data_IF_280930668603
#
_entry.id   IF_280930668603
#
_cell.length_a   1.000
_cell.length_b   1.000
_cell.length_c   1.000
_cell.angle_alpha   90.00
_cell.angle_beta   90.00
_cell.angle_gamma   90.00
#
_symmetry.space_group_name_H-M   'P 1'
#
loop_
_entity.id
_entity.type
_entity.pdbx_description
1 polymer ?
#
# COMPACT_ATOMS: atom_id res chain seq x y z
N UNK A 1 28.89 -1.75 -15.07
CA UNK A 1 29.20 -2.75 -16.57
C UNK A 1 29.94 -4.04 -16.13
N UNK A 2 29.27 -4.96 -16.47
CA UNK A 2 29.75 -6.55 -16.85
C UNK A 2 29.94 -6.58 -17.98
N UNK A 3 31.28 -6.79 -18.18
CA UNK A 3 31.47 -7.69 -20.31
C UNK A 3 31.02 -8.88 -19.74
N UNK A 4 30.29 -9.11 -20.84
CA UNK A 4 29.62 -10.52 -21.12
C UNK A 4 30.30 -10.88 -22.16
N UNK A 5 31.97 -11.64 -21.85
CA UNK A 5 32.26 -12.18 -22.65
C UNK A 5 31.65 -13.49 -23.45
N UNK A 6 31.09 -13.47 -24.33
CA UNK A 6 30.49 -14.46 -25.29
C UNK A 6 31.96 -15.81 -25.28
N UNK A 7 32.17 -16.55 -24.53
CA UNK A 7 32.68 -17.86 -25.06
C UNK A 7 32.07 -18.78 -26.17
N UNK A 8 32.30 -19.22 -27.40
CA UNK A 8 31.93 -19.58 -28.00
C UNK A 8 31.93 -21.01 -27.55
N UNK A 9 31.63 -22.01 -27.56
CA UNK A 9 31.12 -23.49 -26.97
C UNK A 9 30.35 -23.65 -28.82
N UNK A 10 31.49 -24.87 -29.40
CA UNK A 10 30.76 -25.85 -30.37
C UNK A 10 29.70 -26.58 -29.74
N UNK A 11 28.60 -26.40 -30.46
CA UNK A 11 27.49 -27.09 -30.30
C UNK A 11 27.74 -28.76 -31.26
N UNK A 12 27.55 -29.88 -30.12
CA UNK A 12 27.65 -30.89 -30.85
C UNK A 12 25.96 -31.10 -31.51
N UNK A 13 25.71 -31.16 -32.37
CA UNK A 13 24.30 -31.60 -32.99
C UNK A 13 23.26 -32.55 -32.33
N UNK A 14 22.38 -32.50 -31.64
CA UNK A 14 20.91 -33.46 -31.37
C UNK A 14 19.67 -33.02 -32.37
N UNK A 15 19.52 -33.77 -32.86
CA UNK A 15 18.15 -33.70 -33.95
C UNK A 15 16.86 -33.36 -33.16
N UNK A 16 16.46 -32.07 -33.56
CA UNK A 16 15.10 -31.87 -33.10
C UNK A 16 14.34 -31.50 -34.56
N UNK A 17 13.32 -31.26 -35.26
CA UNK A 17 13.10 -30.95 -36.29
C UNK A 17 12.07 -29.76 -36.22
N UNK A 18 12.98 -28.91 -36.49
CA UNK A 18 12.10 -28.04 -37.83
C UNK A 18 13.55 -27.68 -39.06
N UNK A 19 12.95 -28.17 -39.95
CA UNK A 19 13.91 -28.31 -41.05
C UNK A 19 13.64 -26.76 -41.80
N UNK A 20 15.01 -26.07 -41.49
CA UNK A 20 15.56 -24.99 -41.90
C UNK A 20 16.92 -25.62 -42.79
N UNK A 21 16.76 -25.23 -44.25
CA UNK A 21 17.44 -25.54 -45.29
C UNK A 21 19.02 -25.16 -44.72
N UNK A 22 19.92 -26.03 -44.77
CA UNK A 22 21.04 -25.74 -44.03
C UNK A 22 21.19 -24.14 -43.59
N UNK A 23 21.78 -24.07 -42.69
CA UNK A 23 21.72 -22.38 -42.24
C UNK A 23 23.70 -22.53 -42.57
N UNK A 24 23.38 -21.27 -43.72
CA UNK A 24 24.91 -21.06 -44.17
C UNK A 24 25.10 -19.93 -44.70
N UNK A 25 26.35 -19.46 -44.80
CA UNK A 25 26.52 -18.15 -45.00
C UNK A 25 27.01 -18.15 -46.14
N UNK A 26 27.00 -17.36 -47.20
CA UNK A 26 27.68 -17.22 -48.61
C UNK A 26 29.05 -16.44 -47.71
N UNK A 27 30.17 -16.72 -48.60
CA UNK A 27 30.97 -16.03 -48.65
C UNK A 27 30.78 -14.63 -49.15
N UNK A 28 29.93 -14.02 -49.98
CA UNK A 28 29.91 -12.37 -50.03
C UNK A 28 29.13 -11.71 -48.74
N UNK A 29 28.79 -12.61 -47.87
CA UNK A 29 28.64 -12.11 -46.83
C UNK A 29 29.18 -12.26 -45.73
N UNK A 30 29.52 -13.95 -45.36
CA UNK A 30 30.48 -14.14 -44.59
C UNK A 30 31.67 -13.41 -44.29
N UNK A 31 32.51 -12.78 -45.17
CA UNK A 31 34.06 -12.51 -44.72
C UNK A 31 33.83 -11.21 -44.21
N UNK A 32 33.05 -9.84 -44.97
CA UNK A 32 32.61 -8.84 -44.29
C UNK A 32 32.09 -9.09 -42.69
N UNK A 33 31.25 -9.99 -42.25
CA UNK A 33 30.59 -10.15 -41.29
C UNK A 33 31.60 -11.04 -40.49
N UNK A 34 32.61 -11.61 -40.83
CA UNK A 34 33.72 -12.08 -39.70
C UNK A 34 34.87 -11.14 -39.40
N UNK A 35 35.01 -9.88 -40.60
CA UNK A 35 35.76 -8.91 -40.22
C UNK A 35 34.85 -7.99 -39.11
N UNK A 36 33.68 -7.64 -39.49
CA UNK A 36 32.98 -6.78 -38.61
C UNK A 36 32.64 -7.59 -36.85
N UNK A 37 32.63 -9.11 -36.74
CA UNK A 37 33.08 -9.44 -35.76
C UNK A 37 34.69 -9.49 -34.84
N UNK A 38 35.41 -9.32 -35.87
CA UNK A 38 36.95 -9.29 -35.20
C UNK A 38 36.98 -7.98 -34.83
N UNK A 39 36.66 -6.47 -35.30
CA UNK A 39 36.45 -5.16 -35.17
C UNK A 39 35.68 -4.84 -33.91
N UNK A 40 35.17 -5.38 -33.62
CA UNK A 40 33.90 -5.57 -32.42
C UNK A 40 34.63 -6.22 -31.39
N UNK A 41 35.15 -6.91 -31.51
CA UNK A 41 35.84 -8.06 -30.38
C UNK A 41 37.05 -6.93 -29.67
N UNK A 42 37.44 -6.82 -31.00
CA UNK A 42 38.97 -5.49 -30.31
C UNK A 42 38.39 -3.62 -30.00
N UNK A 43 36.94 -3.92 -29.63
CA UNK A 43 36.16 -2.26 -29.00
C UNK A 43 35.99 -1.72 -30.38
N UNK A 44 36.20 -1.57 -31.30
CA UNK A 44 36.28 -0.95 -32.65
C UNK A 44 34.91 -1.18 -33.00
N UNK A 45 34.20 -0.45 -32.81
CA UNK A 45 32.85 -0.54 -32.80
C UNK A 45 32.01 0.14 -34.05
N UNK A 46 32.46 0.85 -34.27
CA UNK A 46 31.97 1.93 -35.12
C UNK A 46 32.65 1.27 -36.41
N UNK A 47 34.02 1.08 -36.56
CA UNK A 47 34.54 0.11 -37.84
C UNK A 47 33.87 -1.24 -37.84
N UNK A 48 33.84 -2.08 -37.26
CA UNK A 48 32.26 -3.17 -37.15
C UNK A 48 31.40 -2.46 -37.78
N UNK A 49 30.61 -1.65 -37.50
CA UNK A 49 29.56 -0.85 -37.64
C UNK A 49 29.36 -0.90 -39.65
N UNK A 50 30.34 -0.26 -39.90
CA UNK A 50 30.35 0.16 -41.30
C UNK A 50 30.88 -1.03 -41.93
N UNK A 51 31.46 -2.14 -41.70
CA UNK A 51 32.03 -3.57 -42.21
C UNK A 51 30.07 -4.37 -42.25
N UNK A 52 29.84 -3.99 -41.30
CA UNK A 52 28.04 -4.30 -41.33
C UNK A 52 27.22 -4.06 -42.63
N UNK A 53 27.46 -3.31 -42.70
CA UNK A 53 26.82 -2.43 -43.91
C UNK A 53 27.29 -2.96 -45.35
N UNK A 54 28.13 -3.39 -45.35
CA UNK A 54 28.82 -3.99 -46.46
C UNK A 54 28.37 -5.38 -46.44
N UNK A 55 28.13 -6.01 -45.71
CA UNK A 55 27.22 -7.61 -45.52
C UNK A 55 26.10 -7.47 -45.67
N UNK A 56 25.78 -6.47 -45.18
CA UNK A 56 23.68 -6.02 -45.52
C UNK A 56 23.59 -5.66 -46.76
N UNK A 57 24.30 -4.58 -47.93
CA UNK A 57 24.26 -4.40 -48.84
C UNK A 57 24.39 -5.52 -50.25
N UNK A 58 24.98 -6.93 -49.26
CA UNK A 58 24.61 -8.30 -50.59
C UNK A 58 23.38 -8.51 -50.91
N UNK A 59 22.91 -8.61 -52.12
CA UNK A 59 21.71 -8.78 -52.70
C UNK A 59 21.21 -10.74 -52.51
N UNK A 60 19.89 -10.73 -52.24
CA UNK A 60 19.52 -11.79 -52.14
C UNK A 60 19.51 -12.71 -51.11
N UNK A 61 19.72 -11.66 -49.95
CA UNK A 61 20.35 -12.65 -48.34
C UNK A 61 19.60 -13.74 -47.76
N UNK A 62 19.51 -14.53 -47.36
CA UNK A 62 18.81 -15.93 -46.79
C UNK A 62 18.16 -14.94 -45.46
N UNK A 63 17.31 -15.74 -45.08
CA UNK A 63 16.66 -15.35 -43.11
C UNK A 63 17.67 -14.87 -42.40
N UNK A 64 18.65 -16.30 -42.53
CA UNK A 64 19.62 -16.68 -41.53
C UNK A 64 21.34 -15.95 -41.86
N UNK A 65 21.37 -15.06 -43.06
CA UNK A 65 22.22 -14.57 -43.40
C UNK A 65 21.92 -13.02 -42.62
N UNK A 66 20.42 -12.86 -42.67
CA UNK A 66 20.42 -11.51 -41.89
C UNK A 66 20.44 -11.59 -41.00
N UNK A 67 20.05 -12.74 -40.18
CA UNK A 67 19.97 -12.41 -38.66
C UNK A 67 21.03 -12.50 -37.99
N UNK A 68 21.97 -13.59 -38.59
CA UNK A 68 23.68 -13.25 -38.66
C UNK A 68 24.28 -11.43 -38.38
N UNK A 69 24.26 -11.09 -39.19
CA UNK A 69 24.58 -9.71 -39.48
C UNK A 69 23.53 -8.77 -38.44
N UNK A 70 22.92 -9.20 -37.92
CA UNK A 70 21.69 -8.54 -37.52
C UNK A 70 21.90 -8.51 -35.86
N UNK A 71 22.53 -9.64 -35.87
CA UNK A 71 22.94 -10.61 -34.54
C UNK A 71 24.56 -9.52 -33.32
N UNK A 72 25.28 -9.77 -34.57
CA UNK A 72 26.86 -8.72 -34.69
C UNK A 72 26.49 -7.20 -34.31
N UNK A 73 25.34 -6.73 -35.15
CA UNK A 73 24.95 -5.13 -35.39
C UNK A 73 24.86 -5.09 -34.17
N UNK A 74 23.66 -5.84 -33.18
CA UNK A 74 23.08 -5.28 -31.62
C UNK A 74 23.76 -5.02 -31.15
N UNK A 75 24.93 -5.96 -30.82
CA UNK A 75 26.40 -6.05 -29.90
C UNK A 75 27.01 -4.78 -30.70
N UNK A 76 27.46 -4.61 -31.67
CA UNK A 76 28.60 -3.51 -31.80
C UNK A 76 27.70 -2.02 -31.70
N UNK A 77 26.14 -2.12 -32.51
CA UNK A 77 25.68 -0.88 -32.13
C UNK A 77 25.63 -0.49 -30.36
N UNK A 78 25.35 -1.34 -29.40
CA UNK A 78 24.63 -1.23 -28.08
C UNK A 78 26.38 -0.65 -27.79
N UNK A 79 27.75 -1.58 -28.26
CA UNK A 79 28.85 -0.67 -27.58
C UNK A 79 29.34 0.45 -28.22
N UNK A 80 28.73 0.87 -29.03
CA UNK A 80 29.01 2.41 -29.97
C UNK A 80 28.59 3.40 -29.41
N UNK A 81 27.25 2.70 -28.30
CA UNK A 81 26.28 3.85 -27.76
C UNK A 81 25.56 4.49 -28.66
N UNK A 82 25.38 3.87 -30.02
CA UNK A 82 24.17 4.15 -31.11
C UNK A 82 23.06 3.07 -30.93
N UNK A 83 22.27 3.80 -29.87
CA UNK A 83 21.04 3.44 -29.29
C UNK A 83 19.95 2.98 -30.55
N UNK A 84 19.75 3.74 -31.28
CA UNK A 84 18.82 3.52 -32.42
C UNK A 84 18.97 2.76 -33.64
N UNK A 85 20.11 2.33 -33.92
CA UNK A 85 21.05 1.40 -34.78
C UNK A 85 20.42 0.21 -33.89
N UNK A 86 20.87 0.13 -32.33
CA UNK A 86 20.88 -1.36 -31.73
C UNK A 86 19.79 -1.86 -31.09
N UNK A 87 18.46 -0.63 -30.80
CA UNK A 87 17.15 -1.15 -30.94
C UNK A 87 16.55 -1.99 -32.26
N UNK A 88 16.80 -1.35 -33.65
CA UNK A 88 16.26 -1.93 -34.29
C UNK A 88 17.24 -3.40 -34.70
N UNK A 89 18.38 -3.28 -34.58
CA UNK A 89 19.06 -4.95 -34.58
C UNK A 89 18.40 -6.01 -33.25
N UNK A 90 18.29 -5.50 -32.10
CA UNK A 90 17.60 -6.40 -31.28
C UNK A 90 16.64 -6.51 -31.26
N UNK A 91 15.30 -5.97 -32.23
CA UNK A 91 14.25 -6.26 -32.57
C UNK A 91 14.29 -6.99 -33.90
N UNK A 92 15.17 -6.82 -34.83
CA UNK A 92 15.23 -7.80 -35.79
C UNK A 92 16.18 -9.33 -35.74
N UNK A 93 16.31 -9.56 -34.31
CA UNK A 93 17.37 -10.50 -33.80
C UNK A 93 16.15 -11.69 -33.47
N UNK A 94 15.43 -10.31 -32.10
CA UNK A 94 13.90 -11.37 -31.62
C UNK A 94 12.92 -11.37 -32.61
N UNK A 95 12.72 -10.69 -33.84
CA UNK A 95 11.38 -10.90 -34.67
C UNK A 95 12.00 -12.45 -35.30
N UNK A 96 13.50 -12.93 -35.57
CA UNK A 96 13.92 -13.84 -36.33
C UNK A 96 12.96 -15.03 -35.67
N UNK A 97 12.80 -15.36 -34.66
CA UNK A 97 12.77 -16.23 -33.85
C UNK A 97 13.49 -17.77 -33.63
N UNK A 98 15.12 -17.06 -34.46
CA UNK A 98 15.82 -17.98 -34.48
C UNK A 98 16.88 -17.98 -32.83
N UNK A 99 16.42 -17.31 -32.11
CA UNK A 99 17.31 -17.10 -30.60
C UNK A 99 16.64 -18.44 -30.07
N UNK A 100 17.58 -18.85 -29.35
CA UNK A 100 17.27 -20.03 -28.17
C UNK A 100 16.70 -19.63 -27.29
N UNK A 101 15.90 -20.95 -26.75
CA UNK A 101 14.90 -20.57 -25.59
C UNK A 101 15.83 -19.90 -23.98
N UNK A 102 17.36 -19.75 -24.28
CA UNK A 102 17.82 -19.74 -23.18
C UNK A 102 18.32 -17.57 -23.39
N UNK A 103 17.87 -17.68 -24.77
CA UNK A 103 19.06 -16.23 -24.61
C UNK A 103 18.10 -15.39 -25.54
N UNK A 104 16.63 -15.71 -26.11
CA UNK A 104 15.56 -15.10 -26.12
C UNK A 104 14.81 -14.20 -25.14
N UNK A 105 14.69 -14.78 -23.69
CA UNK A 105 14.47 -13.50 -22.56
C UNK A 105 15.98 -12.83 -22.60
N UNK A 106 16.99 -12.75 -22.29
CA UNK A 106 17.93 -11.49 -22.30
C UNK A 106 17.85 -11.04 -22.97
N UNK A 107 17.29 -11.15 -24.50
CA UNK A 107 17.47 -10.33 -25.60
C UNK A 107 16.01 -9.15 -25.61
N UNK A 108 14.82 -9.88 -24.84
CA UNK A 108 13.80 -9.13 -24.57
C UNK A 108 14.26 -8.12 -23.50
N UNK A 109 14.57 -8.62 -22.65
CA UNK A 109 14.98 -8.00 -21.36
C UNK A 109 15.92 -6.72 -21.52
N UNK A 110 17.08 -6.83 -22.75
CA UNK A 110 18.01 -5.94 -23.03
C UNK A 110 17.16 -5.14 -23.46
N UNK A 111 15.92 -5.36 -24.66
CA UNK A 111 15.70 -4.28 -25.66
C UNK A 111 14.32 -3.35 -24.92
N UNK A 112 13.83 -4.31 -23.84
CA UNK A 112 12.93 -3.26 -23.24
C UNK A 112 13.71 -2.30 -22.20
N UNK A 113 14.75 -2.63 -21.77
CA UNK A 113 15.50 -1.35 -21.24
C UNK A 113 16.16 -0.47 -22.22
N UNK A 114 16.66 -0.43 -23.45
CA UNK A 114 16.81 0.34 -24.02
C UNK A 114 15.65 0.97 -24.42
N UNK A 115 14.57 0.74 -24.46
CA UNK A 115 13.22 1.70 -24.73
C UNK A 115 13.11 2.51 -23.71
N UNK A 116 13.62 2.04 -22.23
CA UNK A 116 13.25 2.30 -21.06
C UNK A 116 14.08 3.62 -21.14
N UNK A 117 15.51 3.36 -21.00
CA UNK A 117 16.49 4.25 -21.35
C UNK A 117 16.18 5.62 -22.29
N UNK A 118 15.95 5.37 -23.52
CA UNK A 118 15.28 6.01 -24.37
C UNK A 118 13.94 6.49 -24.45
N UNK A 119 13.32 6.78 -22.77
CA UNK A 119 11.63 7.67 -22.44
C UNK A 119 11.01 6.68 -23.17
N UNK A 120 11.30 5.68 -24.22
CA UNK A 120 9.24 5.29 -24.90
C UNK A 120 9.17 4.65 -24.24
N UNK A 121 8.25 4.83 -23.58
CA UNK A 121 7.35 3.91 -22.60
C UNK A 121 6.00 3.27 -23.37
N UNK A 122 5.78 3.51 -24.46
CA UNK A 122 4.80 3.00 -25.14
C UNK A 122 5.73 1.35 -25.56
N UNK A 123 6.77 1.42 -26.11
CA UNK A 123 7.50 0.47 -26.79
C UNK A 123 8.20 -0.63 -25.39
N UNK A 124 8.88 0.18 -24.37
CA UNK A 124 8.79 -0.22 -23.15
C UNK A 124 8.17 -1.02 -22.92
N UNK A 125 6.88 -0.84 -22.22
CA UNK A 125 5.92 -1.56 -22.23
C UNK A 125 5.09 -2.92 -22.94
N UNK A 126 5.61 -2.36 -24.39
CA UNK A 126 5.19 -3.84 -25.31
C UNK A 126 5.90 -4.96 -25.26
N UNK A 127 7.49 -4.44 -25.02
CA UNK A 127 8.57 -5.44 -25.05
C UNK A 127 9.01 -6.11 -23.27
N UNK A 128 8.17 -5.83 -21.94
CA UNK A 128 8.13 -5.98 -21.17
C UNK A 128 7.19 -7.10 -21.20
N UNK A 129 6.02 -6.93 -21.55
CA UNK A 129 4.50 -7.53 -21.60
C UNK A 129 5.17 -8.98 -22.31
N UNK A 130 5.70 -8.90 -23.51
CA UNK A 130 6.48 -9.61 -24.53
C UNK A 130 7.17 -10.59 -23.45
N UNK A 131 8.04 -9.72 -22.91
CA UNK A 131 9.09 -11.29 -21.43
C UNK A 131 8.48 -11.51 -20.69
N UNK A 132 7.24 -11.00 -20.05
CA UNK A 132 6.38 -11.31 -19.32
C UNK A 132 5.61 -12.43 -19.53
N UNK A 133 5.27 -12.58 -20.89
CA UNK A 133 4.42 -13.81 -21.65
C UNK A 133 4.92 -14.88 -21.78
N UNK A 134 6.59 -14.56 -22.40
CA UNK A 134 7.37 -15.87 -22.85
C UNK A 134 7.65 -16.59 -21.43
N UNK A 135 7.94 -15.67 -20.31
CA UNK A 135 8.34 -16.26 -19.00
C UNK A 135 7.90 -15.03 -17.58
N UNK A 136 7.25 -15.74 -16.49
CA UNK A 136 6.83 -14.84 -15.51
C UNK A 136 8.16 -14.36 -15.12
N UNK A 137 8.53 -13.34 -14.50
CA UNK A 137 9.59 -12.58 -14.09
C UNK A 137 9.62 -11.24 -12.82
N UNK A 138 9.81 -11.28 -11.89
CA UNK A 138 9.60 -10.43 -10.87
C UNK A 138 10.18 -8.80 -11.17
N UNK A 139 11.27 -9.19 -11.72
CA UNK A 139 12.06 -7.69 -12.32
C UNK A 139 11.30 -6.94 -13.21
N UNK A 140 11.03 -7.66 -14.20
CA UNK A 140 10.35 -7.38 -15.53
C UNK A 140 8.65 -7.04 -15.35
N UNK A 141 8.26 -7.39 -14.17
CA UNK A 141 7.22 -7.17 -13.84
C UNK A 141 6.94 -6.03 -12.81
N UNK A 142 8.07 -5.87 -11.96
CA UNK A 142 8.13 -4.11 -11.06
C UNK A 142 8.45 -3.43 -12.36
N UNK A 143 9.22 -3.85 -12.80
CA UNK A 143 9.93 -2.49 -14.29
C UNK A 143 8.09 -2.37 -15.08
N UNK A 144 7.58 -3.13 -15.47
CA UNK A 144 6.43 -2.90 -15.63
C UNK A 144 5.49 -1.51 -14.63
N UNK A 145 5.08 -2.04 -13.88
CA UNK A 145 5.03 -1.21 -12.92
C UNK A 145 5.29 0.51 -13.03
N UNK A 146 6.66 0.17 -12.79
CA UNK A 146 7.29 1.32 -12.60
C UNK A 146 6.81 2.18 -14.04
N UNK A 147 7.11 1.72 -15.39
CA UNK A 147 7.10 2.30 -16.29
C UNK A 147 5.76 2.94 -16.92
N UNK A 148 4.53 1.96 -16.26
CA UNK A 148 2.98 2.99 -16.06
C UNK A 148 2.72 3.97 -15.27
N UNK A 149 4.00 3.50 -13.83
CA UNK A 149 3.56 4.80 -13.31
C UNK A 149 4.61 6.01 -13.76
N UNK A 150 5.45 6.17 -14.65
CA UNK A 150 6.33 7.21 -14.98
C UNK A 150 5.71 7.17 -16.12
N UNK A 151 4.94 6.41 -16.72
CA UNK A 151 3.71 7.11 -18.26
C UNK A 151 2.62 7.99 -18.11
N UNK A 152 2.42 8.10 -16.61
CA UNK A 152 1.28 8.24 -16.27
C UNK A 152 0.14 7.29 -16.49
N UNK A 153 0.26 6.10 -17.05
CA UNK A 153 -0.87 4.94 -17.03
C UNK A 153 -1.37 4.38 -15.42
N UNK A 154 -1.83 4.91 -14.50
CA UNK A 154 -1.81 5.01 -13.39
C UNK A 154 -3.21 3.95 -13.04
N UNK A 155 -3.58 3.40 -14.21
CA UNK A 155 -5.18 2.35 -13.55
C UNK A 155 -4.38 1.08 -14.02
N UNK A 156 -3.55 0.69 -14.71
CA UNK A 156 -2.88 -0.22 -14.83
C UNK A 156 -1.48 -0.53 -14.01
N UNK A 157 -0.69 0.60 -13.68
CA UNK A 157 -0.09 0.46 -12.56
C UNK A 157 -0.69 -0.21 -11.63
N UNK A 158 -1.99 0.43 -10.81
CA UNK A 158 -2.84 -0.02 -9.46
C UNK A 158 -3.34 -1.28 -9.38
N UNK A 159 -3.74 -1.72 -10.97
CA UNK A 159 -4.31 -3.03 -11.28
C UNK A 159 -3.14 -4.17 -11.22
N UNK A 160 -1.94 -3.22 -11.70
CA UNK A 160 -0.93 -4.70 -11.17
C UNK A 160 -0.23 -4.73 -10.22
N UNK A 161 -0.40 -4.01 -9.13
CA UNK A 161 -0.56 -3.67 -7.94
C UNK A 161 -0.98 -4.73 -7.04
N UNK A 162 -2.37 -4.62 -7.54
CA UNK A 162 -3.50 -5.38 -7.22
C UNK A 162 -3.58 -6.91 -7.07
N UNK A 163 -3.56 -7.14 -8.65
CA UNK A 163 -3.54 -8.49 -9.04
C UNK A 163 -2.70 -9.50 -8.43
N UNK A 164 -1.52 -9.00 -7.69
CA UNK A 164 -0.08 -9.67 -7.09
C UNK A 164 -0.50 -9.45 -5.15
N UNK A 165 -2.13 -9.72 -5.22
CA UNK A 165 -2.09 -9.62 -3.80
C UNK A 165 -1.13 -7.97 -2.96
N UNK A 166 -1.06 -7.35 -3.45
CA UNK A 166 0.52 -6.38 -3.46
C UNK A 166 0.59 -5.70 -1.51
N UNK A 167 0.72 -6.61 -0.77
CA UNK A 167 0.56 -6.53 0.58
C UNK A 167 1.89 -5.95 1.29
N UNK A 168 2.81 -5.83 0.48
CA UNK A 168 4.42 -5.14 1.29
C UNK A 168 3.47 -3.80 1.41
N UNK A 169 4.16 -2.85 2.15
CA UNK A 169 4.12 -1.96 2.80
C UNK A 169 4.46 -0.94 1.69
N UNK A 170 5.21 -1.35 0.66
CA UNK A 170 5.85 -0.45 -0.40
C UNK A 170 5.20 -0.80 -1.32
N UNK A 171 4.42 -1.45 -1.72
CA UNK A 171 3.19 -1.81 -2.56
C UNK A 171 2.29 -1.25 -2.68
N UNK A 172 1.31 -1.28 -1.51
CA UNK A 172 0.49 -0.44 -0.67
C UNK A 172 0.60 0.85 -0.77
N UNK A 173 1.79 1.36 -0.19
CA UNK A 173 2.32 2.76 -0.56
C UNK A 173 2.28 3.82 -2.13
N UNK A 174 2.91 2.99 -2.61
CA UNK A 174 2.48 3.18 -4.23
C UNK A 174 1.40 3.02 -4.60
N UNK A 175 0.38 2.52 -3.89
CA UNK A 175 -0.94 2.33 -5.14
C UNK A 175 -1.45 3.29 -4.53
N UNK A 176 -1.33 3.81 -2.87
CA UNK A 176 -2.40 5.11 -2.21
C UNK A 176 -1.84 6.15 -2.99
N UNK A 177 0.11 6.16 -3.54
CA UNK A 177 0.07 7.66 -4.41
C UNK A 177 -0.40 8.10 -5.60
N UNK A 178 -0.62 6.86 -6.33
CA UNK A 178 -1.66 6.42 -7.81
C UNK A 178 -2.74 6.81 -7.35
N UNK A 179 -3.55 6.38 -6.24
CA UNK A 179 -4.88 6.21 -6.13
C UNK A 179 -5.39 8.33 -6.28
N UNK A 180 -4.00 8.87 -4.83
CA UNK A 180 -4.27 10.41 -4.76
C UNK A 180 -4.06 10.92 -6.08
N UNK A 181 -2.95 10.75 -7.00
CA UNK A 181 -2.74 10.88 -8.31
C UNK A 181 -4.20 10.94 -9.68
N UNK A 182 -4.75 9.95 -9.03
CA UNK A 182 -6.38 9.37 -9.17
C UNK A 182 -7.09 10.43 -9.02
N UNK A 183 -6.82 11.14 -8.05
CA UNK A 183 -8.68 11.72 -7.38
C UNK A 183 -9.34 10.56 -6.82
N UNK A 184 -8.92 9.24 -6.72
CA UNK A 184 -9.61 8.08 -6.41
C UNK A 184 -9.62 8.01 -4.64
N UNK A 185 -10.22 8.97 -4.45
CA UNK A 185 -10.33 8.99 -2.56
C UNK A 185 -10.71 7.59 -1.87
N UNK A 186 -12.01 7.50 -2.56
CA UNK A 186 -12.46 5.82 -2.01
C UNK A 186 -11.44 4.57 -1.72
N UNK A 187 -10.83 4.51 -2.87
CA UNK A 187 -9.62 3.66 -3.15
C UNK A 187 -8.37 4.07 -2.41
N UNK A 188 -8.11 5.34 -2.10
CA UNK A 188 -7.13 5.59 -1.09
C UNK A 188 -7.26 5.18 0.29
N UNK A 189 -8.41 5.43 0.65
CA UNK A 189 -8.56 4.96 1.89
C UNK A 189 -8.45 3.54 2.18
N UNK A 190 -9.21 3.10 1.35
CA UNK A 190 -9.47 1.73 1.75
C UNK A 190 -7.68 0.81 1.40
N UNK A 191 -6.73 1.33 0.83
CA UNK A 191 -5.74 1.42 0.87
C UNK A 191 -5.05 1.89 1.92
N UNK A 192 -5.24 2.76 2.72
CA UNK A 192 -4.67 3.25 3.79
C UNK A 192 -5.31 2.62 4.78
N UNK A 193 -6.55 2.07 5.01
CA UNK A 193 -7.44 1.12 6.32
C UNK A 193 -6.02 -0.37 6.01
N UNK A 194 -5.60 -0.97 5.05
CA UNK A 194 -4.46 -1.64 4.62
C UNK A 194 -3.85 -1.64 5.56
N UNK A 195 -2.79 -0.34 5.20
CA UNK A 195 -1.29 0.04 5.53
C UNK A 195 -1.64 -0.30 7.05
N UNK A 196 -2.61 0.55 7.32
CA UNK A 196 -2.66 0.82 9.00
C UNK A 196 -3.05 -0.06 10.04
N UNK A 197 -3.73 -1.32 9.29
CA UNK A 197 -3.97 -2.85 10.10
C UNK A 197 -2.78 -3.60 9.16
N UNK A 198 -1.98 -3.85 8.51
CA UNK A 198 -0.93 -4.65 8.47
C UNK A 198 0.62 -3.96 9.10
N UNK A 199 0.58 -2.77 8.84
CA UNK A 199 1.91 -1.81 9.27
C UNK A 199 1.35 -0.88 10.34
N UNK A 200 0.94 -0.85 11.53
CA UNK A 200 0.57 0.01 12.79
C UNK A 200 1.35 1.33 12.77
N UNK A 201 1.65 2.15 11.89
CA UNK A 201 2.22 2.98 11.86
C UNK A 201 1.83 4.45 12.22
N UNK A 202 2.04 5.29 13.25
CA UNK A 202 1.33 6.32 13.62
C UNK A 202 1.51 7.46 12.48
N UNK A 203 1.46 7.03 11.49
CA UNK A 203 1.14 8.12 10.09
C UNK A 203 0.23 8.04 9.86
N UNK A 204 -0.29 6.70 9.32
CA UNK A 204 -1.20 5.90 8.30
C UNK A 204 -2.47 6.23 9.43
N UNK A 205 -2.29 6.13 10.54
CA UNK A 205 -3.16 6.46 11.86
C UNK A 205 -3.76 8.03 11.25
N UNK A 206 -2.93 9.02 11.72
CA UNK A 206 -2.95 10.30 11.69
C UNK A 206 -3.75 10.37 10.57
N UNK A 207 -3.42 9.77 8.96
CA UNK A 207 -4.13 10.10 7.47
C UNK A 207 -5.34 9.86 7.90
N UNK A 208 -5.45 8.86 7.99
CA UNK A 208 -6.90 7.98 8.46
C UNK A 208 -7.81 8.89 9.24
N UNK A 209 -7.42 9.02 10.07
CA UNK A 209 -8.33 10.25 11.39
C UNK A 209 -8.16 11.91 10.63
N UNK A 210 -7.57 12.69 10.00
CA UNK A 210 -7.65 13.89 9.48
C UNK A 210 -8.70 13.50 8.05
N UNK A 211 -8.54 12.72 7.81
CA UNK A 211 -9.47 12.53 6.46
C UNK A 211 -11.01 11.78 6.80
N UNK A 212 -11.26 11.62 8.22
CA UNK A 212 -12.39 11.43 8.42
C UNK A 212 -13.27 12.62 8.90
N UNK A 213 -12.38 13.18 9.79
CA UNK A 213 -12.71 14.65 10.59
C UNK A 213 -12.85 15.55 9.39
N UNK A 214 -12.29 15.79 8.09
CA UNK A 214 -12.09 16.75 7.44
C UNK A 214 -13.40 16.19 5.70
N UNK A 215 -13.92 14.91 6.30
CA UNK A 215 -14.99 14.50 5.03
C UNK A 215 -16.23 15.50 5.11
N UNK A 216 -16.86 15.75 4.60
CA UNK A 216 -17.78 16.30 4.52
C UNK A 216 -19.01 15.63 5.05
N UNK A 217 -19.79 16.14 5.89
CA UNK A 217 -20.40 15.57 6.58
C UNK A 217 -20.61 15.02 7.80
N UNK A 218 -18.74 14.73 8.42
CA UNK A 218 -18.74 15.16 9.23
C UNK A 218 -19.16 15.35 10.66
N UNK A 219 -19.82 14.24 11.57
CA UNK A 219 -20.35 15.40 12.95
C UNK A 219 -19.19 15.70 14.12
N UNK A 220 -19.33 16.60 14.33
CA UNK A 220 -18.34 17.15 15.11
C UNK A 220 -18.73 16.53 16.82
N UNK A 221 -19.83 15.77 16.80
CA UNK A 221 -20.08 15.50 18.31
C UNK A 221 -19.27 14.38 18.51
N UNK A 222 -18.57 13.46 17.21
CA UNK A 222 -18.18 12.60 17.15
C UNK A 222 -16.36 13.15 17.71
N UNK A 223 -15.93 14.16 17.44
CA UNK A 223 -14.51 14.54 17.73
C UNK A 223 -13.80 14.15 18.86
N UNK A 224 -14.78 13.67 20.22
CA UNK A 224 -14.03 13.04 21.57
C UNK A 224 -13.86 11.69 20.81
N UNK A 225 -14.50 10.72 19.74
CA UNK A 225 -14.46 9.63 19.07
C UNK A 225 -13.66 9.39 18.42
N UNK A 226 -12.79 10.71 17.33
CA UNK A 226 -11.75 10.84 16.67
C UNK A 226 -10.30 10.98 18.10
N UNK A 227 -10.95 11.42 18.94
CA UNK A 227 -9.47 11.65 19.76
C UNK A 227 -9.42 10.28 20.73
N UNK A 228 -10.26 9.86 20.67
CA UNK A 228 -10.12 8.50 21.88
C UNK A 228 -9.20 7.13 20.29
N UNK A 229 -9.39 7.56 19.20
CA UNK A 229 -8.95 6.76 18.28
C UNK A 229 -7.29 7.13 18.22
N UNK A 230 -7.09 8.66 18.18
CA UNK A 230 -5.68 9.36 18.17
C UNK A 230 -4.96 8.39 19.34
N UNK A 231 -5.76 8.90 20.51
CA UNK A 231 -4.77 8.12 22.30
C UNK A 231 -4.25 6.44 21.65
N UNK A 232 -5.73 5.90 21.81
CA UNK A 232 -5.06 4.49 21.78
C UNK A 232 -4.50 4.07 20.26
N UNK A 233 -4.22 4.80 19.39
CA UNK A 233 -2.80 4.75 18.32
C UNK A 233 -1.50 5.24 18.75
N UNK A 234 -1.27 6.07 19.65
CA UNK A 234 -0.13 6.05 20.06
C UNK A 234 -0.11 7.74 19.82
N UNK A 235 -1.01 8.51 19.11
CA UNK A 235 -0.73 9.81 18.44
C UNK A 235 -0.35 10.95 19.04
N UNK A 236 -0.41 10.71 20.80
CA UNK A 236 -0.39 11.74 21.72
C UNK A 236 0.93 11.90 22.05
N UNK A 237 1.40 12.71 21.76
CA UNK A 237 3.12 13.65 22.14
C UNK A 237 2.73 14.84 23.16
N UNK A 238 2.03 15.42 23.53
CA UNK A 238 1.97 16.92 24.53
C UNK A 238 1.70 16.63 25.63
N UNK A 239 1.55 17.27 26.66
CA UNK A 239 0.68 16.84 28.25
C UNK A 239 -0.62 17.43 28.02
N UNK A 240 -0.37 18.63 27.03
CA UNK A 240 -2.08 19.02 26.25
C UNK A 240 -3.14 18.37 26.10
N UNK A 241 -2.71 17.19 25.06
CA UNK A 241 -3.57 16.43 24.44
C UNK A 241 -4.09 15.24 25.95
N UNK A 242 -3.28 14.94 26.21
CA UNK A 242 -4.03 14.03 27.23
C UNK A 242 -4.79 14.77 28.55
N UNK A 243 -4.65 16.13 28.94
CA UNK A 243 -5.58 16.79 30.00
C UNK A 243 -6.43 17.27 28.83
N UNK A 244 -6.95 18.01 27.62
CA UNK A 244 -7.71 17.80 26.87
C UNK A 244 -8.81 16.83 26.72
N UNK A 245 -8.37 15.57 26.17
CA UNK A 245 -9.11 14.19 25.98
C UNK A 245 -9.60 13.92 27.54
N UNK A 246 -9.25 14.14 28.50
CA UNK A 246 -9.28 13.69 29.77
C UNK A 246 -10.82 14.74 30.11
N UNK A 247 -10.56 16.06 30.08
CA UNK A 247 -11.76 16.92 30.76
C UNK A 247 -12.84 16.40 29.11
N UNK A 248 -12.66 16.57 28.42
CA UNK A 248 -13.67 16.10 27.96
C UNK A 248 -14.71 14.57 27.97
N UNK A 249 -13.85 13.78 28.41
CA UNK A 249 -14.49 12.69 28.83
C UNK A 249 -15.16 12.90 30.32
N UNK A 250 -14.54 13.83 31.22
CA UNK A 250 -15.26 14.04 32.65
C UNK A 250 -16.60 14.76 31.76
N UNK A 251 -16.75 15.64 31.03
CA UNK A 251 -18.07 16.35 30.20
C UNK A 251 -18.93 15.48 29.61
N UNK A 252 -18.56 14.55 29.28
CA UNK A 252 -19.31 13.48 28.48
C UNK A 252 -19.89 12.57 29.57
N UNK A 253 -19.50 12.46 31.05
CA UNK A 253 -20.07 12.19 32.36
C UNK A 253 -19.02 10.60 32.33
N UNK A 254 -18.21 10.73 31.81
CA UNK A 254 -17.26 9.11 32.42
C UNK A 254 -15.72 9.54 32.44
N UNK A 255 -16.05 9.53 34.01
CA UNK A 255 -14.53 9.86 34.65
C UNK A 255 -14.18 8.97 34.84
N UNK A 256 -14.15 7.56 34.63
CA UNK A 256 -13.18 6.47 34.72
C UNK A 256 -12.82 6.47 33.36
N UNK A 257 -12.90 6.47 32.28
CA UNK A 257 -12.34 6.97 30.83
C UNK A 257 -11.40 8.07 31.03
N UNK A 258 -11.51 9.57 32.41
CA UNK A 258 -10.84 10.17 31.87
C UNK A 258 -9.80 9.72 33.05
N UNK A 259 -10.46 9.24 34.09
CA UNK A 259 -8.82 8.33 34.90
C UNK A 259 -7.82 7.68 34.04
N UNK A 260 -8.33 6.72 33.67
CA UNK A 260 -7.84 5.97 32.71
C UNK A 260 -6.39 6.57 31.41
N UNK A 261 -6.96 7.54 31.01
CA UNK A 261 -6.23 8.77 30.28
C UNK A 261 -4.93 9.33 30.76
N UNK A 262 -5.51 10.22 32.29
CA UNK A 262 -4.29 10.53 33.09
C UNK A 262 -3.34 9.69 33.59
N UNK A 263 -3.48 8.70 33.89
CA UNK A 263 -2.47 7.26 34.29
C UNK A 263 -1.93 6.83 33.44
N UNK A 264 -2.46 6.62 32.00
CA UNK A 264 -1.55 6.72 31.14
C UNK A 264 -0.91 7.40 30.30
N UNK A 265 -0.54 8.93 30.85
CA UNK A 265 -0.20 10.45 30.55
C UNK A 265 0.78 9.80 31.85
N UNK A 266 0.51 9.85 32.99
CA UNK A 266 1.63 9.59 34.00
C UNK A 266 2.28 8.38 33.76
N UNK A 267 1.69 7.23 33.56
CA UNK A 267 2.47 6.10 33.43
C UNK A 267 4.07 6.50 31.95
N UNK A 268 3.71 7.35 30.76
CA UNK A 268 4.48 7.49 29.85
C UNK A 268 5.24 8.76 30.46
N UNK A 269 5.33 9.19 31.35
CA UNK A 269 6.35 10.36 32.26
C UNK A 269 5.84 11.48 31.48
N UNK A 270 4.94 11.50 30.55
CA UNK A 270 4.56 12.68 30.09
C UNK A 270 3.55 13.63 30.80
N UNK A 271 2.85 13.41 32.23
CA UNK A 271 1.88 13.93 33.27
C UNK A 271 2.48 13.97 34.64
N UNK A 272 2.40 14.61 35.22
CA UNK A 272 3.09 14.36 36.84
C UNK A 272 4.46 14.98 36.66
N UNK A 273 5.23 15.98 35.50
CA UNK A 273 6.11 16.32 35.73
C UNK A 273 6.29 17.73 35.08
N UNK A 274 7.32 18.80 35.63
CA UNK A 274 7.43 20.11 35.58
C UNK A 274 6.59 21.40 36.31
N UNK A 275 6.32 22.08 35.46
CA UNK A 275 5.61 23.16 36.52
C UNK A 275 4.60 23.38 36.48
N UNK A 276 3.77 22.22 35.71
CA UNK A 276 2.07 21.85 35.59
C UNK A 276 1.95 20.88 36.32
N UNK A 277 2.66 20.08 36.69
CA UNK A 277 2.39 18.47 37.67
C UNK A 277 1.04 19.10 38.46
N UNK A 278 1.42 19.83 39.37
CA UNK A 278 -0.09 19.99 40.47
C UNK A 278 -1.05 20.38 39.26
N UNK A 279 -1.09 21.01 38.37
CA UNK A 279 -2.69 20.90 37.49
C UNK A 279 -2.53 19.26 36.99
N UNK A 280 -1.90 18.54 36.76
CA UNK A 280 -2.43 17.48 36.02
C UNK A 280 -2.85 16.82 37.27
N UNK A 281 -2.52 17.04 38.62
CA UNK A 281 -2.53 16.24 39.94
C UNK A 281 -3.85 16.45 40.43
N UNK A 282 -4.33 17.88 40.21
CA UNK A 282 -5.89 18.83 40.27
C UNK A 282 -6.98 17.95 39.23
N UNK A 283 -6.48 17.99 38.13
CA UNK A 283 -7.85 17.39 37.33
C UNK A 283 -7.72 15.67 37.41
N UNK A 284 -6.90 15.11 38.20
CA UNK A 284 -6.77 13.24 38.53
C UNK A 284 -7.63 13.64 39.95
N UNK A 285 -7.65 14.62 40.65
CA UNK A 285 -8.15 14.78 42.22
C UNK A 285 -10.00 14.93 41.57
N UNK A 286 -10.46 15.57 40.54
CA UNK A 286 -11.46 15.94 39.80
C UNK A 286 -12.25 14.93 39.59
N UNK A 287 -11.19 14.53 38.56
CA UNK A 287 -11.83 13.08 37.99
C UNK A 287 -12.45 11.73 39.35
N UNK A 288 -11.43 11.74 40.62
CA UNK A 288 -11.77 10.34 41.09
C UNK A 288 -13.28 11.19 42.29
N UNK A 289 -12.60 12.68 42.09
CA UNK A 289 -14.43 12.56 43.15
C UNK A 289 -15.58 12.51 42.33
N UNK A 290 -15.64 13.09 40.94
CA UNK A 290 -16.35 12.94 40.08
C UNK A 290 -16.95 11.22 39.83
N UNK A 291 -15.88 10.20 39.87
CA UNK A 291 -16.04 8.98 39.70
C UNK A 291 -17.17 8.34 41.10
N UNK A 292 -16.44 9.10 42.31
CA UNK A 292 -17.12 8.44 43.70
C UNK A 292 -18.22 8.98 43.87
N UNK A 293 -18.90 10.41 43.07
CA UNK A 293 -20.26 10.65 43.18
C UNK A 293 -21.04 9.98 41.87
N UNK A 294 -20.40 9.43 40.64
CA UNK A 294 -21.65 8.90 40.08
C UNK A 294 -21.57 7.43 41.04
N UNK A 295 -20.73 7.26 41.80
CA UNK A 295 -20.89 5.75 42.21
C UNK A 295 -22.00 5.34 43.08
N UNK A 296 -21.93 6.85 43.97
CA UNK A 296 -23.27 6.83 45.12
C UNK A 296 -24.27 7.09 44.42
N UNK A 297 -24.42 7.50 43.06
CA UNK A 297 -26.22 8.12 42.43
C UNK A 297 -26.22 6.94 41.32
N UNK A 298 -25.24 6.46 40.94
CA UNK A 298 -25.62 5.38 39.79
C UNK A 298 -26.95 4.29 40.10
N UNK A 299 -27.27 3.94 41.28
CA UNK A 299 -28.30 3.03 41.10
C UNK A 299 -29.67 3.44 41.14
N UNK A 300 -29.86 5.15 41.64
CA UNK A 300 -30.74 5.89 41.85
C UNK A 300 -30.91 6.21 40.12
N UNK A 301 -30.05 6.85 39.24
CA UNK A 301 -29.98 6.94 37.85
C UNK A 301 -30.51 5.81 37.08
N UNK A 302 -30.20 4.71 37.53
CA UNK A 302 -30.33 3.22 36.37
C UNK A 302 -31.77 3.24 36.79
N UNK A 303 -32.34 2.90 38.06
CA UNK A 303 -33.40 3.11 37.96
C UNK A 303 -34.79 3.87 37.53
N UNK A 304 -34.29 5.01 37.46
CA UNK A 304 -34.89 6.45 36.99
C UNK A 304 -35.34 5.94 35.38
N UNK A 305 -33.62 5.84 34.68
CA UNK A 305 -33.42 6.03 33.25
C UNK A 305 -34.23 4.83 32.81
N UNK A 306 -34.58 3.32 33.45
CA UNK A 306 -35.47 2.66 33.20
C UNK A 306 -36.55 2.97 32.90
N UNK A 307 -36.86 3.34 34.37
CA UNK A 307 -38.24 3.46 34.44
C UNK A 307 -39.14 4.69 33.04
N UNK A 308 -38.01 5.34 32.80
CA UNK A 308 -38.76 6.49 31.88
C UNK A 308 -37.67 6.08 30.17
N UNK A 309 -37.46 4.61 30.20
CA UNK A 309 -37.03 4.10 28.70
C UNK A 309 -36.00 5.47 28.63
N UNK A 310 -35.29 5.80 29.14
CA UNK A 310 -34.11 7.03 28.20
C UNK A 310 -32.86 6.53 27.90
N UNK A 311 -32.92 5.96 26.80
CA UNK A 311 -32.14 5.39 26.12
C UNK A 311 -30.58 6.41 26.05
N UNK A 312 -30.51 7.22 25.85
CA UNK A 312 -29.29 8.16 26.06
C UNK A 312 -28.76 8.58 27.14
N UNK A 313 -29.68 8.37 28.45
CA UNK A 313 -29.46 8.45 29.69
C UNK A 313 -28.39 7.07 30.12
N UNK A 314 -29.33 6.18 29.97
CA UNK A 314 -28.70 4.53 29.79
C UNK A 314 -27.42 3.93 29.51
N UNK A 315 -27.50 4.73 28.04
CA UNK A 315 -25.96 4.44 26.96
C UNK A 315 -25.01 5.08 28.17
N UNK A 316 -24.65 6.13 28.34
CA UNK A 316 -24.18 7.09 29.07
C UNK A 316 -23.80 6.65 30.24
N UNK A 317 -24.71 6.56 31.23
CA UNK A 317 -24.39 5.84 32.68
C UNK A 317 -23.80 4.03 32.08
N UNK A 318 -23.81 3.47 31.57
CA UNK A 318 -23.55 2.09 31.25
C UNK A 318 -21.77 2.46 30.71
N UNK A 319 -22.08 3.09 29.75
CA UNK A 319 -20.53 3.39 29.43
C UNK A 319 -19.21 3.67 29.98
N UNK A 320 -20.38 5.00 31.68
CA UNK A 320 -19.32 5.53 32.24
C UNK A 320 -19.08 3.98 33.05
N UNK A 321 -20.09 3.11 33.41
CA UNK A 321 -19.52 2.14 34.47
C UNK A 321 -18.60 0.98 33.94
N UNK A 322 -18.19 1.03 32.88
CA UNK A 322 -17.51 -0.08 32.31
C UNK A 322 -16.38 0.56 32.45
N UNK A 323 -16.10 1.53 32.50
CA UNK A 323 -14.77 2.41 32.14
C UNK A 323 -14.58 2.11 33.85
N UNK A 324 -15.58 2.40 35.00
CA UNK A 324 -15.25 2.06 36.14
C UNK A 324 -15.02 0.77 36.44
N UNK A 325 -15.00 -0.54 35.43
CA UNK A 325 -14.48 -1.81 36.25
C UNK A 325 -16.10 -2.47 36.28
N UNK A 326 -17.09 -2.24 36.08
CA UNK A 326 -18.09 -2.60 36.11
C UNK A 326 -18.80 -3.31 35.17
N UNK A 327 -17.88 -3.88 34.34
CA UNK A 327 -17.99 -3.90 32.63
C UNK A 327 -19.66 -5.25 32.42
N UNK A 328 -19.83 -6.49 33.33
CA UNK A 328 -21.49 -6.71 32.80
C UNK A 328 -22.35 -5.57 33.10
N UNK A 329 -22.39 -5.05 34.04
CA UNK A 329 -23.59 -4.34 34.21
C UNK A 329 -23.55 -3.53 33.01
N UNK A 330 -22.40 -2.28 32.92
CA UNK A 330 -22.22 -1.23 32.26
C UNK A 330 -22.91 -1.81 30.90
N UNK A 331 -22.23 -3.10 30.24
CA UNK A 331 -22.58 -3.64 29.05
C UNK A 331 -23.98 -3.94 28.96
N UNK A 332 -24.72 -4.59 30.09
CA UNK A 332 -26.35 -4.24 30.19
C UNK A 332 -26.61 -3.58 30.27
N UNK A 333 -26.53 -2.21 30.47
CA UNK A 333 -27.61 -0.98 30.43
C UNK A 333 -27.13 -0.43 28.68
N UNK A 334 -26.04 -0.59 28.11
CA UNK A 334 -25.71 -0.14 26.62
C UNK A 334 -26.69 -0.80 25.69
N UNK A 335 -26.60 -2.24 25.98
CA UNK A 335 -27.42 -3.38 25.01
C UNK A 335 -28.87 -2.81 25.32
N UNK A 336 -29.27 -2.59 26.56
CA UNK A 336 -30.81 -2.24 26.81
C UNK A 336 -30.95 -0.77 26.14
N UNK A 337 -30.22 0.34 26.17
CA UNK A 337 -30.24 1.57 25.29
C UNK A 337 -30.12 1.19 23.37
N UNK A 338 -29.69 0.06 23.52
CA UNK A 338 -29.39 -0.07 21.87
C UNK A 338 -30.61 -0.76 21.38
N UNK A 339 -31.44 -1.44 21.97
CA UNK A 339 -32.40 -2.57 21.82
C UNK A 339 -33.66 -1.42 22.30
N UNK A 340 -33.86 -0.34 23.22
CA UNK A 340 -34.92 0.53 23.34
C UNK A 340 -35.21 1.18 21.68
N UNK A 341 -34.04 1.75 20.93
CA UNK A 341 -33.50 2.16 19.66
C UNK A 341 -34.26 3.51 19.54
N UNK A 342 -34.74 3.88 20.74
CA UNK A 342 -35.03 5.60 20.98
C UNK A 342 -33.97 6.70 21.44
N UNK A 343 -33.15 6.54 21.33
CA UNK A 343 -31.67 7.12 21.61
C UNK A 343 -31.55 7.94 20.28
N UNK A 344 -31.32 9.43 20.84
CA UNK A 344 -31.00 10.54 19.80
C UNK A 344 -30.21 10.20 18.73
N UNK A 345 -28.95 9.74 19.26
CA UNK A 345 -27.83 9.24 18.44
C UNK A 345 -27.58 7.75 18.11
N UNK A 346 -28.80 7.29 17.86
CA UNK A 346 -28.42 5.48 18.07
C UNK A 346 -27.29 5.00 17.31
N UNK A 347 -26.53 5.62 16.02
CA UNK A 347 -25.32 5.11 15.57
C UNK A 347 -24.47 5.12 16.37
N UNK A 348 -23.79 6.44 17.46
CA UNK A 348 -23.86 6.87 18.34
C UNK A 348 -23.15 5.56 19.51
N UNK A 349 -24.47 5.93 19.84
CA UNK A 349 -24.91 4.55 20.82
C UNK A 349 -24.47 3.53 20.44
N UNK A 350 -24.45 2.49 19.22
CA UNK A 350 -23.82 0.94 19.01
C UNK A 350 -22.20 1.57 18.90
N UNK A 351 -21.70 2.79 18.59
CA UNK A 351 -20.00 3.09 18.38
C UNK A 351 -19.48 2.76 19.99
N UNK A 352 -20.28 3.41 20.58
CA UNK A 352 -19.38 3.45 22.18
C UNK A 352 -19.71 2.13 22.73
N UNK A 353 -21.14 1.38 22.35
CA UNK A 353 -21.17 -0.32 22.83
C UNK A 353 -20.06 -1.25 22.30
N UNK A 354 -19.46 -0.66 21.09
CA UNK A 354 -18.61 -1.28 20.40
C UNK A 354 -17.15 -1.07 21.19
N UNK A 355 -16.92 -0.05 21.77
CA UNK A 355 -15.86 0.51 22.34
C UNK A 355 -16.03 0.12 23.67
N UNK A 356 -16.73 0.03 24.47
CA UNK A 356 -17.04 -0.49 25.46
C UNK A 356 -17.22 -2.21 25.70
N UNK A 357 -17.66 -2.81 24.68
CA UNK A 357 -17.16 -4.41 24.45
C UNK A 357 -15.40 -4.74 24.52
N UNK A 358 -14.91 -3.47 23.57
CA UNK A 358 -13.52 -3.72 23.41
C UNK A 358 -12.85 -3.88 25.10
N UNK A 359 -13.18 -2.54 25.58
CA UNK A 359 -12.47 -2.38 27.02
C UNK A 359 -12.96 -3.13 28.10
N UNK A 360 -14.06 -4.05 28.09
CA UNK A 360 -14.06 -4.87 28.74
C UNK A 360 -13.54 -6.38 28.25
N UNK A 361 -12.54 -6.40 27.55
CA UNK A 361 -12.07 -7.62 26.47
C UNK A 361 -12.89 -8.09 25.53
N UNK A 362 -13.89 -8.00 25.54
CA UNK A 362 -15.14 -8.75 25.08
C UNK A 362 -14.94 -8.60 23.21
N UNK A 363 -14.34 -9.04 22.35
CA UNK A 363 -13.38 -8.67 21.43
C UNK A 363 -14.42 -8.89 20.40
N UNK A 364 -14.97 -10.34 20.06
CA UNK A 364 -16.17 -10.51 19.36
C UNK A 364 -16.97 -9.94 19.38
N UNK A 365 -17.39 -9.50 20.43
CA UNK A 365 -19.03 -8.56 21.05
C UNK A 365 -18.94 -7.43 20.43
N UNK A 366 -17.40 -6.73 20.83
CA UNK A 366 -16.88 -5.51 20.02
C UNK A 366 -17.17 -5.86 18.47
N UNK A 367 -16.60 -6.34 17.90
CA UNK A 367 -16.90 -6.62 16.29
C UNK A 367 -17.91 -6.85 15.93
N UNK A 368 -19.31 -7.21 16.43
CA UNK A 368 -20.75 -7.59 16.06
C UNK A 368 -20.97 -5.73 16.56
N UNK A 369 -20.80 -5.15 17.30
CA UNK A 369 -21.39 -4.04 17.73
C UNK A 369 -21.06 -3.32 16.85
N UNK A 370 -19.46 -3.27 16.20
CA UNK A 370 -19.06 -2.27 15.13
C UNK A 370 -19.51 -2.31 14.07
N UNK A 371 -19.65 -3.39 13.39
CA UNK A 371 -20.73 -3.76 12.16
C UNK A 371 -22.03 -3.42 12.28
N UNK A 372 -22.58 -3.16 13.38
CA UNK A 372 -23.99 -2.45 13.24
C UNK A 372 -24.22 -1.07 13.32
N UNK A 373 -22.70 -0.49 13.14
CA UNK A 373 -22.87 1.12 12.86
C UNK A 373 -22.79 1.26 11.38
N UNK A 374 -23.77 2.21 11.04
CA UNK A 374 -24.03 2.36 9.39
C UNK A 374 -24.15 4.03 9.04
N UNK A 375 -23.75 4.99 10.47
CA UNK A 375 -24.27 6.51 10.22
C UNK A 375 -23.12 6.74 8.93
N UNK A 376 -23.75 7.47 8.66
CA UNK A 376 -22.65 8.59 7.30
C UNK A 376 -22.25 9.51 7.67
N UNK A 377 -22.16 10.00 9.03
CA UNK A 377 -21.12 11.06 9.92
C UNK A 377 -20.47 11.35 10.54
N UNK A 378 -19.46 9.58 10.07
CA UNK A 378 -18.59 9.65 10.61
C UNK A 378 -18.44 8.46 11.52
N UNK A 379 -19.48 8.11 11.97
CA UNK A 379 -19.71 7.06 13.25
C UNK A 379 -19.40 5.66 12.43
N UNK A 380 -19.99 5.47 11.38
CA UNK A 380 -19.30 3.74 10.19
C UNK A 380 -17.42 4.04 10.26
N UNK A 381 -17.23 4.78 9.47
CA UNK A 381 -16.04 5.49 9.58
C UNK A 381 -14.97 4.95 10.94
N UNK A 382 -14.98 5.82 11.76
CA UNK A 382 -14.67 5.24 13.86
C UNK A 382 -14.88 3.72 13.65
N UNK A 383 -16.22 3.43 13.38
CA UNK A 383 -16.41 2.12 13.96
C UNK A 383 -15.30 1.06 13.02
N UNK A 384 -15.25 1.04 11.56
CA UNK A 384 -14.09 -0.01 11.09
C UNK A 384 -12.85 0.30 11.26
N UNK A 385 -12.35 1.68 12.20
CA UNK A 385 -11.23 2.42 12.25
C UNK A 385 -10.78 0.97 13.81
N UNK A 386 -11.70 1.16 15.03
CA UNK A 386 -11.81 0.66 15.66
C UNK A 386 -11.85 -1.11 15.54
N UNK A 387 -12.56 -1.44 14.21
CA UNK A 387 -12.07 -2.72 14.24
C UNK A 387 -11.03 -3.31 13.35
N UNK A 388 -10.43 -2.66 13.42
CA UNK A 388 -9.38 -2.67 12.20
C UNK A 388 -7.99 -3.30 13.36
N UNK A 389 -8.03 -2.42 14.55
CA UNK A 389 -7.54 -2.13 16.00
C UNK A 389 -7.66 -3.96 16.88
N UNK A 390 -9.17 -3.84 16.60
CA UNK A 390 -10.08 -5.07 17.56
C UNK A 390 -9.27 -7.04 16.88
N UNK A 391 -8.06 -7.02 16.55
CA UNK A 391 -7.55 -8.32 16.35
C UNK A 391 -7.28 -9.38 17.31
#
# INVERSE_FOLDING_TARGET
MAAIGFTAATPVIGLGSLAYAADTVRAEVGKPLQEAQKLASSGKNKEALAKLREADSVGGKTAFESYQIERVRASAAAAAGDNGTAIKAFEAVINSGRLSAAEAPKFTQALAGMYYRAKDWPNTITWIKRSLKDREDPQMRELLIQTYYVSGNYAEAAKELQSRGGNSEASLQMLANIQLKQNDKAGYVATLEKLASAYPKTSYWADLLNRVSGKPGFSQRLSLDVQRLRLANGLFTKPSEYMEISQLALQAGNPGEALSIIEQGYKKGVLGTGADAPRHQRLKDLALKTQADLKAGAAKSEAEYVKNKDADSLSKLGFALVYDGQADKGLGLMNDAVKLGTAKYAEEAKLHLGIAYMHAGKKSNATTAFKAVKGTDGAADLARYWTLMNK
#
